data_IF_850697876709
#
_entry.id   IF_850697876709
#
_cell.length_a   1.000
_cell.length_b   1.000
_cell.length_c   1.000
_cell.angle_alpha   90.00
_cell.angle_beta   90.00
_cell.angle_gamma   90.00
#
_symmetry.space_group_name_H-M   'P 1'
#
loop_
_entity.id
_entity.type
_entity.pdbx_description
1 polymer ?
#
# COMPACT_ATOMS: atom_id res chain seq x y z
N UNK A 1 6.79 23.24 9.51
CA UNK A 1 7.74 23.05 11.06
C UNK A 1 8.63 24.05 11.40
N UNK A 2 9.07 24.96 12.00
CA UNK A 2 10.13 25.66 12.26
C UNK A 2 11.23 25.65 13.71
N UNK A 3 10.79 24.27 14.27
CA UNK A 3 11.28 23.89 15.51
C UNK A 3 12.25 22.23 14.66
N UNK A 4 13.44 21.96 14.86
CA UNK A 4 13.85 21.20 14.63
C UNK A 4 13.91 20.13 15.58
N UNK A 5 13.39 20.20 16.84
CA UNK A 5 12.48 19.28 17.81
C UNK A 5 11.51 19.02 17.30
N UNK A 6 10.56 19.48 17.10
CA UNK A 6 9.37 18.98 16.36
C UNK A 6 9.66 18.78 14.91
N UNK A 7 10.72 18.48 14.11
CA UNK A 7 10.86 17.67 12.94
C UNK A 7 11.17 16.19 13.47
N UNK A 8 12.34 16.38 14.43
CA UNK A 8 12.93 14.90 14.50
C UNK A 8 11.74 14.06 15.45
N UNK A 9 10.41 14.66 15.74
CA UNK A 9 9.60 14.03 16.28
C UNK A 9 8.82 13.40 15.22
N UNK A 10 8.46 14.53 14.40
CA UNK A 10 7.48 13.55 13.30
C UNK A 10 8.33 13.15 12.40
N UNK A 11 9.83 12.90 12.02
CA UNK A 11 10.38 11.70 11.13
C UNK A 11 10.44 10.74 12.09
N UNK A 12 10.83 10.25 13.49
CA UNK A 12 10.61 9.29 13.93
C UNK A 12 9.48 8.56 14.40
N UNK A 13 8.41 9.45 14.42
CA UNK A 13 7.41 9.15 14.33
C UNK A 13 6.47 8.47 13.05
N UNK A 14 6.85 9.01 11.86
CA UNK A 14 6.47 8.61 10.62
C UNK A 14 7.33 7.63 10.04
N UNK A 15 8.73 7.21 10.24
CA UNK A 15 9.36 6.06 10.52
C UNK A 15 8.99 4.88 11.23
N UNK A 16 8.63 5.24 12.34
CA UNK A 16 8.05 3.96 13.04
C UNK A 16 6.24 3.43 12.63
N UNK A 17 5.81 4.63 12.46
CA UNK A 17 4.64 3.99 11.67
C UNK A 17 4.77 3.59 10.44
N UNK A 18 5.75 3.37 9.54
CA UNK A 18 6.08 2.48 8.75
C UNK A 18 6.69 1.14 8.55
N UNK A 19 6.92 1.11 10.15
CA UNK A 19 7.80 -0.07 10.33
C UNK A 19 9.15 -0.32 10.01
N UNK A 20 9.82 0.76 9.82
CA UNK A 20 10.90 1.00 9.21
C UNK A 20 11.98 1.68 10.23
N UNK A 21 11.74 2.07 11.32
CA UNK A 21 12.82 3.35 12.42
C UNK A 21 13.94 2.35 12.28
N UNK A 22 13.73 0.69 13.13
CA UNK A 22 15.15 0.40 13.51
C UNK A 22 16.49 0.27 12.73
N UNK A 23 15.95 -0.10 11.26
CA UNK A 23 16.77 -0.08 10.11
C UNK A 23 17.34 1.13 9.61
N UNK A 24 16.95 2.63 10.00
CA UNK A 24 17.22 3.57 9.14
C UNK A 24 17.60 4.57 10.41
N UNK A 25 17.46 4.24 11.59
CA UNK A 25 17.46 4.96 12.60
C UNK A 25 19.10 5.85 12.72
N UNK A 26 20.08 4.73 12.64
CA UNK A 26 21.44 5.25 12.78
C UNK A 26 22.39 5.98 11.20
N UNK A 27 20.84 5.52 10.11
CA UNK A 27 21.58 6.37 9.01
C UNK A 27 20.58 7.54 8.87
N UNK A 28 20.01 8.14 9.54
CA UNK A 28 18.91 9.52 8.74
C UNK A 28 19.57 10.62 8.11
N UNK A 29 21.07 11.07 8.01
CA UNK A 29 21.75 11.80 6.80
C UNK A 29 22.12 11.30 5.73
N UNK A 30 21.99 10.36 5.54
CA UNK A 30 22.56 8.86 4.30
C UNK A 30 21.62 9.06 3.71
N UNK A 31 22.24 9.18 2.17
CA UNK A 31 21.55 8.68 1.04
C UNK A 31 20.48 7.63 0.87
N UNK A 32 18.76 8.10 0.80
CA UNK A 32 18.14 6.70 0.48
C UNK A 32 18.07 5.49 -0.62
N UNK A 33 19.42 6.18 -1.38
CA UNK A 33 19.48 5.21 -2.98
C UNK A 33 20.08 3.57 -2.51
N UNK A 34 20.50 4.12 -1.22
CA UNK A 34 21.21 2.63 -1.07
C UNK A 34 20.53 1.73 -0.29
N UNK A 35 19.33 1.82 -0.23
CA UNK A 35 18.41 1.10 0.38
C UNK A 35 17.62 0.12 0.05
N UNK A 36 17.64 -1.26 0.10
CA UNK A 36 16.30 -2.08 -0.61
C UNK A 36 14.99 -1.06 -1.06
N UNK A 37 14.62 -1.65 -2.00
CA UNK A 37 13.58 -1.48 -2.95
C UNK A 37 12.31 -1.35 -1.87
N UNK A 38 12.03 -2.36 -1.05
CA UNK A 38 11.06 -2.24 0.03
C UNK A 38 11.36 -1.66 1.26
N UNK A 39 12.68 -1.19 1.36
CA UNK A 39 12.93 0.07 2.29
C UNK A 39 12.36 1.37 1.83
N UNK A 40 13.19 1.34 0.83
CA UNK A 40 12.54 2.60 0.21
C UNK A 40 11.35 2.76 0.16
N UNK A 41 10.20 1.55 -0.46
CA UNK A 41 8.92 1.94 -0.48
C UNK A 41 8.20 2.45 0.64
N UNK A 42 8.98 1.76 1.93
CA UNK A 42 8.18 1.66 3.22
C UNK A 42 8.71 3.42 3.70
N UNK A 43 9.77 3.43 3.26
CA UNK A 43 9.99 5.42 3.35
C UNK A 43 8.94 6.19 2.79
N UNK A 44 8.55 5.75 1.63
CA UNK A 44 7.51 6.46 0.54
C UNK A 44 6.62 7.07 1.53
N UNK A 45 6.45 5.54 2.26
CA UNK A 45 4.60 5.45 3.06
C UNK A 45 5.27 5.82 4.28
N UNK A 46 6.37 6.17 5.09
CA UNK A 46 6.79 6.88 5.88
C UNK A 46 6.53 8.66 5.77
N UNK A 47 7.20 9.05 4.21
CA UNK A 47 6.65 10.33 4.38
C UNK A 47 5.21 11.05 3.84
N UNK A 48 4.70 9.70 3.29
CA UNK A 48 3.29 10.07 2.97
C UNK A 48 2.53 10.21 4.73
N UNK A 49 2.92 9.47 5.64
CA UNK A 49 2.27 9.40 6.91
C UNK A 49 2.60 10.70 8.16
N UNK A 50 3.69 11.47 7.30
CA UNK A 50 4.29 12.56 8.35
C UNK A 50 3.74 13.88 7.82
N UNK A 51 2.42 13.57 7.16
CA UNK A 51 1.70 14.88 7.12
C UNK A 51 0.00 14.37 7.55
N UNK A 52 -0.22 13.28 8.38
CA UNK A 52 -1.26 13.00 8.61
C UNK A 52 -2.68 12.57 8.52
N UNK A 53 -2.22 12.50 7.02
CA UNK A 53 -3.66 12.39 6.05
C UNK A 53 -4.72 11.56 6.51
N UNK A 54 -5.87 11.68 6.19
CA UNK A 54 -6.86 11.09 5.92
C UNK A 54 -7.02 9.88 5.30
N UNK A 55 -6.49 10.08 4.23
CA UNK A 55 -6.59 8.83 3.04
C UNK A 55 -5.29 8.74 2.40
N UNK A 56 -4.85 7.55 2.68
CA UNK A 56 -3.64 7.44 1.84
C UNK A 56 -3.69 6.61 0.21
N UNK A 57 -2.88 7.16 -0.12
CA UNK A 57 -3.00 6.70 -1.81
C UNK A 57 -2.16 5.84 -1.54
N UNK A 58 -1.97 4.14 -2.42
CA UNK A 58 -0.72 3.83 -3.09
C UNK A 58 -1.27 2.94 -4.23
N UNK A 59 -0.23 3.58 -5.25
CA UNK A 59 -0.32 3.15 -6.47
C UNK A 59 1.02 2.23 -6.92
N UNK A 60 0.63 0.64 -7.20
CA UNK A 60 1.40 -0.52 -7.24
C UNK A 60 2.31 -0.55 -6.30
N UNK A 61 2.19 -0.83 -5.21
CA UNK A 61 3.13 -0.65 -4.12
C UNK A 61 3.94 -1.69 -4.08
N UNK A 62 3.80 -2.66 -4.41
CA UNK A 62 4.59 -3.89 -4.60
C UNK A 62 4.97 -4.50 -5.56
N UNK A 63 5.10 -3.96 -6.76
CA UNK A 63 5.09 -3.93 -7.98
C UNK A 63 6.65 -4.57 -8.58
N UNK A 64 7.31 -4.08 -7.95
CA UNK A 64 8.85 -4.12 -8.34
C UNK A 64 9.65 -4.71 -6.75
N UNK A 65 8.66 -5.34 -6.41
CA UNK A 65 9.36 -5.67 -4.81
C UNK A 65 9.49 -7.55 -5.35
N UNK A 66 10.83 -7.84 -4.13
CA UNK A 66 10.72 -9.20 -4.13
C UNK A 66 9.64 -9.97 -2.89
N UNK A 67 9.10 -11.06 -3.05
CA UNK A 67 7.89 -11.83 -1.87
C UNK A 67 8.03 -11.40 -1.14
N UNK A 68 9.15 -11.39 -0.37
CA UNK A 68 9.23 -11.26 1.31
C UNK A 68 9.06 -9.86 1.59
N UNK A 69 9.47 -8.92 0.83
CA UNK A 69 9.62 -7.08 0.70
C UNK A 69 8.00 -6.70 0.54
N UNK A 70 7.29 -7.62 -0.21
CA UNK A 70 5.76 -7.50 -0.85
C UNK A 70 5.46 -7.70 0.84
N UNK A 71 5.48 -9.00 1.41
CA UNK A 71 4.68 -9.07 2.28
C UNK A 71 4.58 -8.38 3.64
N UNK A 72 5.53 -7.71 3.46
CA UNK A 72 5.76 -6.40 4.78
C UNK A 72 5.25 -5.55 4.15
N UNK A 73 5.15 -4.63 2.97
CA UNK A 73 4.48 -3.78 3.01
C UNK A 73 2.79 -4.13 2.51
N UNK A 74 2.42 -5.27 2.35
CA UNK A 74 0.47 -5.92 2.98
C UNK A 74 0.46 -5.92 4.33
N UNK A 75 1.50 -6.44 4.68
CA UNK A 75 1.25 -6.27 6.53
C UNK A 75 1.28 -5.02 7.15
N UNK A 76 2.32 -4.00 6.70
CA UNK A 76 1.91 -2.44 7.28
C UNK A 76 0.86 -1.82 6.45
N UNK A 77 0.14 -2.22 5.64
CA UNK A 77 -0.64 -1.58 5.08
C UNK A 77 -2.11 -2.28 6.05
N UNK A 78 -1.86 -3.48 5.91
CA UNK A 78 -2.96 -3.94 7.15
C UNK A 78 -3.02 -3.34 8.56
N UNK A 79 -2.29 -3.12 8.84
CA UNK A 79 -1.77 -2.10 10.53
C UNK A 79 -2.68 -0.86 10.38
N UNK A 80 -2.15 -0.20 9.12
CA UNK A 80 -2.36 1.09 8.58
C UNK A 80 -4.03 1.43 8.56
N UNK A 81 -4.95 0.36 7.83
CA UNK A 81 -5.85 0.29 8.08
C UNK A 81 -6.75 0.49 8.82
N UNK A 82 -6.03 0.57 10.40
CA UNK A 82 -7.22 0.60 11.61
C UNK A 82 -7.43 2.30 12.01
N UNK A 83 -6.53 2.57 11.21
CA UNK A 83 -6.35 4.21 11.07
C UNK A 83 -6.18 5.01 9.96
N UNK A 84 -6.26 4.67 8.75
CA UNK A 84 -6.26 5.59 7.81
C UNK A 84 -7.44 4.75 7.13
N UNK A 85 -8.10 5.64 6.02
CA UNK A 85 -8.42 4.95 5.03
C UNK A 85 -7.57 4.72 3.47
N UNK A 86 -7.23 3.80 3.22
CA UNK A 86 -6.31 2.96 2.06
C UNK A 86 -7.08 2.69 0.97
N UNK A 87 -6.57 3.65 -0.47
CA UNK A 87 -6.89 3.36 -1.45
C UNK A 87 -5.55 2.61 -2.16
N UNK A 88 -5.87 1.47 -2.60
CA UNK A 88 -4.57 0.78 -3.33
C UNK A 88 -4.90 0.30 -4.65
N UNK A 89 -4.22 0.83 -5.17
CA UNK A 89 -4.40 0.26 -6.98
C UNK A 89 -3.23 -0.74 -6.80
N UNK A 90 -3.84 -1.84 -7.85
CA UNK A 90 -3.04 -3.23 -8.05
C UNK A 90 -3.58 -3.87 -9.16
N UNK A 91 -2.74 -4.61 -9.99
CA UNK A 91 -3.14 -5.36 -10.69
C UNK A 91 -2.72 -6.95 -10.35
N UNK A 92 -2.29 -6.86 -8.91
CA UNK A 92 -2.31 -8.41 -8.94
C UNK A 92 -3.83 -8.66 -7.78
N UNK A 93 -4.33 -9.88 -8.04
CA UNK A 93 -5.82 -9.68 -8.22
C UNK A 93 -5.62 -10.82 -6.35
N UNK A 94 -4.21 -11.34 -6.30
CA UNK A 94 -4.23 -12.25 -5.00
C UNK A 94 -3.78 -11.34 -3.71
N UNK A 95 -3.16 -10.02 -4.04
CA UNK A 95 -3.05 -9.11 -3.44
C UNK A 95 -4.50 -8.35 -2.82
N UNK A 96 -5.15 -8.01 -4.00
CA UNK A 96 -6.45 -7.14 -3.48
C UNK A 96 -7.36 -8.21 -2.43
N UNK A 97 -7.24 -9.45 -2.86
CA UNK A 97 -8.04 -10.69 -2.42
C UNK A 97 -7.84 -10.95 -1.05
N UNK A 98 -6.39 -10.57 -0.60
CA UNK A 98 -5.63 -11.13 0.84
C UNK A 98 -5.94 -9.93 1.55
N UNK A 99 -5.57 -8.44 1.15
CA UNK A 99 -5.98 -7.43 1.92
C UNK A 99 -6.95 -6.21 2.00
N UNK A 100 -7.62 -6.03 1.18
CA UNK A 100 -8.99 -5.37 0.87
C UNK A 100 -10.07 -5.76 1.12
N UNK A 101 -11.11 -4.60 1.82
CA UNK A 101 -12.15 -4.84 2.44
C UNK A 101 -13.01 -4.75 1.41
N UNK A 102 -12.74 -3.61 0.68
CA UNK A 102 -13.63 -3.71 -0.88
C UNK A 102 -12.78 -3.74 -2.07
N UNK A 103 -13.24 -3.96 -3.17
CA UNK A 103 -12.34 -3.97 -4.53
C UNK A 103 -13.29 -3.05 -5.20
N UNK A 104 -12.86 -2.59 -6.09
CA UNK A 104 -13.27 -2.12 -7.45
C UNK A 104 -12.49 -2.15 -8.70
N UNK A 105 -12.89 -2.62 -9.69
CA UNK A 105 -12.82 -3.46 -10.86
C UNK A 105 -12.92 -2.16 -12.01
N UNK A 106 -11.93 -2.19 -12.32
CA UNK A 106 -11.50 -0.99 -13.85
C UNK A 106 -11.14 -1.81 -14.48
N UNK A 107 -11.58 -1.41 -15.99
CA UNK A 107 -11.36 -1.85 -17.12
C UNK A 107 -11.72 -0.83 -18.26
N UNK A 108 -10.44 -0.71 -19.09
CA UNK A 108 -10.63 0.75 -19.77
C UNK A 108 -11.16 1.72 -19.67
N UNK A 109 -11.04 2.21 -18.18
CA UNK A 109 -11.07 3.59 -17.54
C UNK A 109 -12.67 3.56 -17.27
N UNK A 110 -13.28 2.27 -17.34
CA UNK A 110 -14.95 2.29 -16.70
C UNK A 110 -14.66 1.36 -15.88
N UNK A 111 -15.33 1.94 -14.71
CA UNK A 111 -16.00 1.05 -13.40
C UNK A 111 -17.13 0.13 -13.41
N UNK A 112 -16.66 -1.20 -13.46
CA UNK A 112 -17.17 -2.81 -14.05
C UNK A 112 -17.70 -3.12 -12.68
N UNK A 113 -17.36 -3.02 -11.77
CA UNK A 113 -17.90 -3.74 -10.63
C UNK A 113 -17.35 -3.25 -9.21
N UNK A 114 -17.81 -2.90 -8.19
CA UNK A 114 -17.04 -2.70 -6.98
C UNK A 114 -18.42 -3.34 -5.92
N UNK A 115 -17.59 -3.55 -5.10
CA UNK A 115 -18.22 -4.02 -3.12
C UNK A 115 -17.52 -4.91 -2.32
N UNK A 116 -17.82 -5.65 -1.56
CA UNK A 116 -17.46 -6.30 -0.46
C UNK A 116 -16.06 -6.79 -1.17
N UNK A 117 -15.00 -7.12 -0.71
CA UNK A 117 -13.86 -8.21 -1.71
C UNK A 117 -14.13 -9.94 -2.19
N UNK A 118 -14.76 -10.28 -0.99
CA UNK A 118 -15.04 -11.50 -0.25
C UNK A 118 -16.16 -11.92 -2.03
N UNK A 119 -16.86 -10.93 -1.69
CA UNK A 119 -18.14 -10.89 -3.01
C UNK A 119 -17.64 -11.57 -4.38
N UNK A 120 -17.19 -9.83 -4.63
CA UNK A 120 -16.77 -9.31 -5.93
C UNK A 120 -15.44 -10.60 -6.75
N UNK A 121 -14.61 -11.24 -5.94
CA UNK A 121 -13.98 -12.35 -6.12
C UNK A 121 -14.59 -13.98 -6.20
N UNK A 122 -15.72 -14.19 -5.20
CA UNK A 122 -16.19 -15.46 -4.97
C UNK A 122 -17.42 -15.46 -6.18
N UNK A 123 -18.12 -14.16 -6.05
CA UNK A 123 -19.51 -14.32 -6.88
C UNK A 123 -19.58 -13.41 -7.48
N UNK A 124 -18.97 -12.74 -8.56
CA UNK A 124 -18.90 -11.83 -9.89
C UNK A 124 -20.29 -11.70 -10.41
N UNK A 125 -21.07 -10.27 -9.68
CA UNK A 125 -22.01 -10.22 -10.73
C UNK A 125 -21.99 -9.39 -12.48
N UNK A 126 -20.75 -8.74 -12.52
CA UNK A 126 -20.41 -8.78 -14.23
C UNK A 126 -19.94 -9.48 -14.69
N UNK A 127 -20.46 -10.03 -15.99
CA UNK A 127 -19.31 -11.27 -16.72
C UNK A 127 -17.91 -10.92 -16.54
N UNK A 128 -17.63 -9.47 -17.22
CA UNK A 128 -15.78 -8.93 -17.16
C UNK A 128 -15.23 -8.99 -16.20
N UNK A 129 -15.88 -9.07 -14.63
CA UNK A 129 -15.19 -9.47 -13.88
C UNK A 129 -14.97 -10.67 -13.81
N UNK A 130 -15.85 -11.84 -13.82
CA UNK A 130 -15.73 -13.03 -13.65
C UNK A 130 -14.29 -13.70 -14.81
N UNK A 131 -14.72 -13.02 -16.01
CA UNK A 131 -13.57 -13.44 -16.99
C UNK A 131 -12.85 -12.92 -16.62
N UNK A 132 -12.11 -11.57 -16.29
CA UNK A 132 -10.86 -11.33 -15.41
C UNK A 132 -10.24 -11.95 -14.89
N UNK A 133 -11.24 -12.55 -13.07
CA UNK A 133 -10.53 -13.19 -12.37
C UNK A 133 -10.43 -14.67 -12.71
N UNK A 134 -10.95 -15.17 -13.32
CA UNK A 134 -10.79 -16.88 -14.01
C UNK A 134 -9.79 -16.90 -15.00
N UNK A 135 -9.24 -15.42 -15.33
CA UNK A 135 -7.77 -15.30 -16.52
C UNK A 135 -8.80 -15.90 -18.31
N UNK A 136 -9.57 -15.85 -17.90
CA UNK A 136 -10.72 -16.04 -19.45
C UNK A 136 -10.25 -14.87 -20.29
N UNK A 137 -9.45 -13.86 -20.12
CA UNK A 137 -9.59 -12.57 -20.93
C UNK A 137 -8.84 -13.02 -22.63
N UNK A 138 -9.63 -13.51 -23.51
CA UNK A 138 -9.38 -14.04 -24.65
C UNK A 138 -10.50 -13.51 -26.07
#
# INVERSE_FOLDING_TARGET
>A
VRSRVKLDEIVEKSLRGAAIWDEVKDRLNKSALGMSGGQQQRLCIARALAVEPEVLLMDEPTSALDPISTSKVEELATELKENYTIVMVTHNMQQAARISDKTAFFLLGELVEMGPTERVFATPVDKRTEDYISGRFG
#
